data_IF_249895860908
#
_entry.id   IF_249895860908
#
_cell.length_a   1.000
_cell.length_b   1.000
_cell.length_c   1.000
_cell.angle_alpha   90.00
_cell.angle_beta   90.00
_cell.angle_gamma   90.00
#
_symmetry.space_group_name_H-M   'P 1'
#
loop_
_entity.id
_entity.type
_entity.pdbx_description
1 polymer ?
#
# COMPACT_ATOMS: atom_id res chain seq x y z
N UNK A 1 19.32 -0.84 35.03
CA UNK A 1 19.46 0.72 34.79
C UNK A 1 19.73 1.28 36.48
N UNK A 2 20.83 1.53 37.10
CA UNK A 2 21.25 2.31 38.37
C UNK A 2 20.23 3.62 38.70
N UNK A 3 19.66 3.96 39.07
CA UNK A 3 18.49 5.10 39.48
C UNK A 3 20.00 5.48 40.31
N UNK A 4 20.26 7.27 39.70
CA UNK A 4 21.41 7.68 40.47
C UNK A 4 20.34 8.57 41.41
N UNK A 5 20.52 8.22 42.94
CA UNK A 5 20.48 8.75 43.92
C UNK A 5 20.07 10.38 43.47
N UNK A 6 19.21 11.45 44.47
CA UNK A 6 19.18 12.62 43.85
C UNK A 6 20.00 12.90 44.91
N UNK A 7 21.76 13.93 44.05
CA UNK A 7 22.20 14.97 44.35
C UNK A 7 21.50 16.18 45.40
N UNK A 8 21.87 16.40 46.35
CA UNK A 8 20.81 17.15 47.20
C UNK A 8 21.44 18.82 46.67
N UNK A 9 20.86 19.73 46.58
CA UNK A 9 20.89 21.23 46.07
C UNK A 9 21.89 21.72 46.66
N UNK A 10 22.32 21.55 48.44
CA UNK A 10 23.15 21.74 49.36
C UNK A 10 24.48 22.15 48.65
N UNK A 11 25.08 20.77 47.62
CA UNK A 11 26.06 20.46 47.14
C UNK A 11 26.36 20.48 45.95
N UNK A 12 25.72 21.61 45.29
CA UNK A 12 25.71 21.94 43.72
C UNK A 12 26.33 23.59 43.69
N UNK A 13 26.77 23.87 43.04
CA UNK A 13 27.56 25.56 42.69
C UNK A 13 26.16 25.88 42.13
N UNK A 14 26.40 27.35 42.35
CA UNK A 14 25.13 28.14 41.27
C UNK A 14 25.04 27.68 39.96
N UNK A 15 25.67 27.48 39.18
CA UNK A 15 25.96 27.02 37.85
C UNK A 15 25.30 25.42 37.43
N UNK A 16 25.98 24.61 38.44
CA UNK A 16 25.58 23.42 38.24
C UNK A 16 23.73 22.91 38.56
N UNK A 17 23.78 24.37 39.68
CA UNK A 17 21.95 24.08 39.90
C UNK A 17 21.23 24.68 38.26
N UNK A 18 21.99 25.73 37.80
CA UNK A 18 21.28 25.98 36.36
C UNK A 18 21.48 25.48 35.65
N UNK A 19 21.99 24.34 35.24
CA UNK A 19 22.29 23.51 33.99
C UNK A 19 21.33 22.25 34.41
N UNK A 20 21.44 21.77 35.67
CA UNK A 20 20.44 20.52 36.08
C UNK A 20 18.95 21.37 35.71
N UNK A 21 18.79 22.87 36.32
CA UNK A 21 17.50 22.74 35.88
C UNK A 21 16.57 23.04 34.40
N UNK A 22 18.00 23.26 33.39
CA UNK A 22 17.62 23.38 32.26
C UNK A 22 17.47 21.42 31.74
N UNK A 23 18.42 20.97 32.48
CA UNK A 23 18.04 19.25 32.15
C UNK A 23 16.96 19.04 32.51
N UNK A 24 16.34 18.95 33.68
CA UNK A 24 15.16 18.61 34.64
C UNK A 24 13.52 19.30 33.39
N UNK A 25 13.96 21.12 33.05
CA UNK A 25 12.86 21.13 32.04
C UNK A 25 12.83 20.53 30.49
N UNK A 26 13.82 20.33 30.07
CA UNK A 26 14.00 18.81 28.76
C UNK A 26 13.59 17.49 28.96
N UNK A 27 13.74 17.34 30.02
CA UNK A 27 13.08 15.66 30.48
C UNK A 27 11.85 15.93 30.64
N UNK A 28 11.15 17.17 31.56
CA UNK A 28 9.58 17.20 31.75
C UNK A 28 9.05 17.63 30.24
N UNK A 29 9.70 18.17 29.47
CA UNK A 29 9.43 18.65 27.90
C UNK A 29 9.36 17.56 27.13
N UNK A 30 10.27 16.16 27.08
CA UNK A 30 9.98 15.09 26.48
C UNK A 30 9.00 14.24 27.06
N UNK A 31 8.98 14.27 28.43
CA UNK A 31 8.09 13.17 29.06
C UNK A 31 6.36 13.71 28.68
N UNK A 32 6.12 14.93 29.05
CA UNK A 32 4.93 15.93 28.52
C UNK A 32 4.38 15.06 26.90
N UNK A 33 5.51 15.13 25.89
CA UNK A 33 5.26 14.87 24.66
C UNK A 33 4.76 13.47 24.44
N UNK A 34 5.48 12.62 25.06
CA UNK A 34 5.14 10.89 24.98
C UNK A 34 3.76 11.12 25.62
N UNK A 35 3.64 11.64 26.98
CA UNK A 35 1.83 11.43 27.02
C UNK A 35 1.15 11.80 26.53
N UNK A 36 0.87 13.16 25.43
CA UNK A 36 0.15 13.22 24.82
C UNK A 36 0.30 13.03 23.48
N UNK A 37 1.39 11.92 23.41
CA UNK A 37 1.06 10.90 22.20
C UNK A 37 0.07 9.72 22.66
N UNK A 38 0.86 9.48 23.27
CA UNK A 38 0.12 8.19 24.05
C UNK A 38 -1.15 8.51 24.57
N UNK A 39 -1.70 9.71 24.69
CA UNK A 39 -3.59 9.99 25.18
C UNK A 39 -3.72 9.71 23.75
N UNK A 40 -3.33 10.15 22.74
CA UNK A 40 -4.09 10.74 21.47
C UNK A 40 -3.97 9.23 20.79
N UNK A 41 -2.91 7.93 21.04
CA UNK A 41 -3.25 7.00 20.94
C UNK A 41 -3.97 6.32 21.31
N UNK A 42 -4.31 6.51 22.59
CA UNK A 42 -5.46 5.70 23.36
C UNK A 42 -6.54 6.65 22.81
N UNK A 43 -6.83 7.52 22.48
CA UNK A 43 -8.54 7.99 22.35
C UNK A 43 -8.53 7.46 21.06
N UNK A 44 -7.78 7.35 20.18
CA UNK A 44 -7.66 6.75 18.58
C UNK A 44 -8.59 5.15 18.45
N UNK A 45 -7.58 4.71 19.41
CA UNK A 45 -7.91 3.04 19.92
C UNK A 45 -9.57 3.06 20.46
N UNK A 46 -10.01 3.76 21.07
CA UNK A 46 -11.03 4.24 22.11
C UNK A 46 -12.45 4.54 21.32
N UNK A 47 -11.98 5.17 20.06
CA UNK A 47 -12.90 5.39 19.32
C UNK A 47 -12.88 4.10 17.89
N UNK A 48 -12.59 3.52 18.35
CA UNK A 48 -12.67 2.14 17.20
C UNK A 48 -13.19 1.15 17.59
N UNK A 49 -14.36 0.91 16.87
CA UNK A 49 -15.32 -0.28 17.07
C UNK A 49 -14.22 -1.88 17.33
N UNK A 50 -14.77 -2.60 18.49
CA UNK A 50 -14.16 -3.52 18.62
C UNK A 50 -14.71 -4.87 17.28
N UNK A 51 -14.24 -5.07 16.50
CA UNK A 51 -15.11 -6.21 15.85
C UNK A 51 -14.09 -7.70 16.42
N UNK A 52 -15.57 -8.13 17.13
CA UNK A 52 -15.37 -9.42 17.52
C UNK A 52 -15.77 -10.63 16.98
N UNK A 53 -14.47 -11.47 16.67
CA UNK A 53 -14.34 -12.85 15.97
C UNK A 53 -15.61 -13.52 15.31
N UNK A 54 -17.00 -13.19 15.90
CA UNK A 54 -18.13 -13.62 15.28
C UNK A 54 -18.48 -12.51 14.14
N UNK A 55 -17.82 -11.36 13.83
CA UNK A 55 -18.32 -10.24 12.93
C UNK A 55 -17.41 -11.00 12.13
N UNK A 56 -16.48 -11.93 11.74
CA UNK A 56 -16.15 -12.64 10.21
C UNK A 56 -16.75 -13.29 9.95
N UNK A 57 -17.11 -14.43 10.89
CA UNK A 57 -18.30 -15.44 10.63
C UNK A 57 -19.54 -14.71 9.85
N UNK A 58 -20.25 -13.66 10.24
CA UNK A 58 -21.13 -13.14 9.96
C UNK A 58 -21.06 -12.32 8.18
N UNK A 59 -19.69 -11.95 8.34
CA UNK A 59 -19.31 -11.27 6.53
C UNK A 59 -19.12 -12.51 5.85
N UNK A 60 -18.12 -13.53 6.32
CA UNK A 60 -18.07 -14.96 5.51
C UNK A 60 -20.19 -15.53 4.78
N UNK A 61 -20.25 -15.59 5.86
CA UNK A 61 -22.02 -15.69 5.87
C UNK A 61 -22.67 -14.75 4.43
N UNK A 62 -22.60 -13.79 4.96
CA UNK A 62 -23.25 -12.21 3.67
C UNK A 62 -22.11 -12.73 2.92
N UNK A 63 -21.26 -12.91 2.18
CA UNK A 63 -20.10 -13.27 1.16
C UNK A 63 -21.26 -14.43 0.45
N UNK A 64 -21.14 -15.40 1.34
CA UNK A 64 -21.61 -16.70 1.02
C UNK A 64 -23.26 -16.79 0.48
N UNK A 65 -23.91 -15.98 0.91
CA UNK A 65 -25.57 -15.54 0.44
C UNK A 65 -25.13 -14.35 -0.40
N UNK A 66 -24.17 -13.67 -1.30
CA UNK A 66 -23.93 -12.35 -2.06
C UNK A 66 -24.62 -12.99 -3.11
N UNK A 67 -25.16 -14.09 -3.51
CA UNK A 67 -25.49 -14.03 -5.00
C UNK A 67 -26.43 -13.81 -5.55
N UNK A 68 -27.36 -12.66 -4.32
CA UNK A 68 -28.43 -12.15 -4.66
C UNK A 68 -27.90 -10.23 -4.36
N UNK A 69 -26.94 -9.77 -4.20
CA UNK A 69 -26.06 -8.99 -3.91
C UNK A 69 -25.21 -8.40 -5.16
N UNK A 70 -24.71 -9.41 -6.02
CA UNK A 70 -24.12 -9.22 -7.31
C UNK A 70 -24.72 -8.65 -8.53
N UNK A 71 -24.91 -7.82 -8.64
CA UNK A 71 -25.62 -6.60 -10.01
C UNK A 71 -25.08 -7.05 -11.56
N UNK A 72 -23.69 -6.79 -11.36
CA UNK A 72 -22.60 -7.23 -12.74
C UNK A 72 -22.13 -8.65 -11.96
N UNK A 73 -21.68 -8.74 -13.87
CA UNK A 73 -20.35 -10.30 -13.40
C UNK A 73 -19.30 -9.44 -12.88
N UNK A 74 -18.86 -8.44 -13.03
CA UNK A 74 -17.42 -8.69 -12.30
C UNK A 74 -17.90 -8.25 -10.56
N UNK A 75 -18.89 -7.94 -10.02
CA UNK A 75 -19.12 -7.79 -8.31
C UNK A 75 -19.26 -9.55 -8.00
N UNK A 76 -19.66 -10.14 -9.17
CA UNK A 76 -20.39 -11.88 -8.59
C UNK A 76 -18.97 -12.60 -8.70
N UNK A 77 -17.64 -12.17 -9.43
CA UNK A 77 -16.33 -12.43 -9.50
C UNK A 77 -15.55 -12.28 -8.46
N UNK A 78 -16.03 -10.70 -7.77
CA UNK A 78 -15.22 -10.41 -6.73
C UNK A 78 -15.69 -11.47 -5.89
N UNK A 79 -16.47 -11.20 -5.11
CA UNK A 79 -17.77 -12.26 -4.09
C UNK A 79 -17.13 -13.59 -4.07
N UNK A 80 -17.10 -14.21 -5.22
CA UNK A 80 -16.70 -15.80 -5.44
C UNK A 80 -15.23 -15.86 -5.08
N UNK A 81 -14.33 -14.31 -5.93
CA UNK A 81 -12.76 -14.75 -5.54
C UNK A 81 -12.68 -14.39 -3.47
N UNK A 82 -13.76 -13.04 -3.01
CA UNK A 82 -13.09 -13.05 -1.73
C UNK A 82 -13.59 -14.42 -0.63
N UNK A 83 -14.56 -15.16 -1.31
CA UNK A 83 -15.39 -16.26 -0.64
C UNK A 83 -14.05 -17.34 -0.74
N UNK A 84 -13.71 -17.54 -1.28
CA UNK A 84 -12.44 -18.70 -2.03
C UNK A 84 -11.46 -17.96 -1.28
N UNK A 85 -11.12 -16.72 -0.84
CA UNK A 85 -9.07 -16.28 -0.49
C UNK A 85 -9.84 -16.62 0.88
N UNK A 86 -11.27 -16.58 1.41
CA UNK A 86 -11.70 -16.44 2.84
C UNK A 86 -11.39 -18.31 3.43
N UNK A 87 -11.27 -18.91 2.59
CA UNK A 87 -11.62 -20.65 2.51
C UNK A 87 -9.89 -20.73 2.55
N UNK A 88 -9.13 -20.44 1.92
CA UNK A 88 -7.84 -20.58 1.21
C UNK A 88 -6.40 -19.88 2.18
N UNK A 89 -5.54 -20.73 2.55
CA UNK A 89 -4.61 -19.22 3.43
C UNK A 89 -3.69 -18.41 2.46
N UNK A 90 -3.36 -17.54 2.39
CA UNK A 90 -2.96 -16.25 2.14
C UNK A 90 -1.54 -16.56 0.81
N UNK A 91 -0.92 -18.25 0.84
CA UNK A 91 0.12 -18.60 -0.15
C UNK A 91 -0.62 -19.68 -1.34
N UNK A 92 -1.77 -19.80 -0.96
CA UNK A 92 -2.63 -20.88 -1.80
C UNK A 92 -3.62 -20.25 -2.95
N UNK A 93 -3.78 -19.06 -2.79
CA UNK A 93 -4.64 -17.90 -3.45
C UNK A 93 -4.44 -17.96 -4.96
N UNK A 94 -5.28 -18.51 -5.98
CA UNK A 94 -5.21 -18.08 -7.20
C UNK A 94 -6.13 -17.17 -8.23
N UNK A 95 -5.79 -15.82 -7.76
CA UNK A 95 -6.20 -14.88 -8.43
C UNK A 95 -6.96 -15.12 -9.94
N UNK A 96 -8.24 -14.57 -9.83
CA UNK A 96 -8.85 -14.55 -11.20
C UNK A 96 -7.85 -13.17 -12.02
N UNK A 97 -7.71 -13.92 -13.33
CA UNK A 97 -6.60 -12.39 -14.05
C UNK A 97 -7.30 -11.08 -13.69
N UNK A 98 -8.74 -11.00 -13.82
CA UNK A 98 -9.25 -9.56 -13.79
C UNK A 98 -9.40 -9.12 -12.76
N UNK A 99 -9.43 -10.10 -11.90
CA UNK A 99 -9.17 -9.23 -10.31
C UNK A 99 -7.73 -9.20 -10.69
N UNK A 100 -6.77 -9.74 -11.02
CA UNK A 100 -4.96 -9.08 -11.00
C UNK A 100 -5.31 -7.65 -11.97
N UNK A 101 -5.75 -7.73 -12.51
CA UNK A 101 -5.60 -6.30 -13.93
C UNK A 101 -6.13 -5.04 -12.78
N UNK A 102 -8.08 -5.29 -12.76
CA UNK A 102 -8.36 -4.27 -11.57
C UNK A 102 -7.57 -3.55 -10.44
N UNK A 103 -7.13 -5.06 -9.12
CA UNK A 103 -6.01 -4.90 -8.39
C UNK A 103 -4.56 -3.21 -8.54
N UNK A 104 -4.35 -4.38 -10.11
CA UNK A 104 -3.05 -3.50 -10.63
C UNK A 104 -3.84 -2.09 -10.98
N UNK A 105 -4.75 -1.75 -11.55
CA UNK A 105 -5.23 -0.56 -12.07
C UNK A 105 -5.76 0.21 -11.09
N UNK A 106 -6.00 -0.28 -9.62
CA UNK A 106 -6.43 0.23 -7.86
C UNK A 106 -5.07 0.80 -7.45
N UNK A 107 -4.47 0.45 -7.77
CA UNK A 107 -2.61 0.25 -7.02
C UNK A 107 -2.28 1.50 -7.70
N UNK A 108 -2.52 1.54 -9.25
CA UNK A 108 -1.39 2.47 -10.28
C UNK A 108 -2.82 4.33 -9.59
N UNK A 109 -3.87 4.01 -9.30
CA UNK A 109 -4.40 5.30 -9.17
C UNK A 109 -3.92 5.76 -7.96
N UNK A 110 -3.78 4.57 -6.38
CA UNK A 110 -3.10 5.26 -5.26
C UNK A 110 -2.51 3.85 -4.82
N UNK A 111 -1.68 3.93 -4.23
CA UNK A 111 -0.91 2.97 -3.39
C UNK A 111 -1.28 2.69 -2.08
N UNK A 112 -1.33 3.89 -1.55
CA UNK A 112 -1.63 3.71 -0.22
C UNK A 112 -3.54 3.58 -0.07
N UNK A 113 -4.04 4.00 -0.67
CA UNK A 113 -5.84 3.58 -1.03
C UNK A 113 -5.62 2.04 -1.11
N UNK A 114 -4.71 1.10 -2.25
CA UNK A 114 -4.92 0.09 -2.03
C UNK A 114 -4.53 -0.91 -1.06
N UNK A 115 -3.31 -0.84 -0.30
CA UNK A 115 -3.06 -1.29 1.04
C UNK A 115 -3.93 -0.69 2.00
N UNK A 116 -4.61 0.29 2.15
CA UNK A 116 -5.78 0.37 3.54
C UNK A 116 -6.69 -0.13 3.02
N UNK A 117 -7.80 -0.37 1.66
CA UNK A 117 -8.48 -1.61 1.27
C UNK A 117 -8.14 -3.13 1.61
N UNK A 118 -6.51 -3.65 0.95
CA UNK A 118 -6.08 -5.01 1.63
C UNK A 118 -6.45 -5.03 3.22
N UNK A 119 -6.72 -4.19 4.09
CA UNK A 119 -6.65 -4.56 5.35
C UNK A 119 -8.47 -4.97 5.87
N UNK A 120 -8.78 -4.62 4.91
CA UNK A 120 -10.81 -4.83 5.13
C UNK A 120 -11.32 -5.62 3.79
N UNK A 121 -10.73 -5.98 2.58
CA UNK A 121 -11.00 -7.15 1.78
C UNK A 121 -9.73 -7.83 1.41
N UNK A 122 -10.09 -9.31 0.95
CA UNK A 122 -9.29 -10.04 0.55
C UNK A 122 -8.55 -9.90 -0.82
N UNK A 123 -7.16 -8.86 -0.57
CA UNK A 123 -6.60 -8.83 -2.34
C UNK A 123 -5.20 -9.36 -2.31
N UNK A 124 -4.79 -9.46 -3.84
CA UNK A 124 -3.60 -9.80 -3.97
C UNK A 124 -2.74 -8.96 -3.44
N UNK A 125 -0.88 -9.95 -3.43
CA UNK A 125 0.06 -9.30 -2.11
C UNK A 125 0.90 -8.21 -2.82
N UNK A 126 1.06 -7.21 -3.11
CA UNK A 126 2.39 -6.14 -3.17
C UNK A 126 3.16 -7.33 -4.51
N UNK A 127 3.73 -8.32 -3.66
CA UNK A 127 4.28 -9.23 -4.97
C UNK A 127 3.95 -9.50 -6.03
N UNK A 128 2.52 -10.24 -5.61
CA UNK A 128 1.66 -10.88 -6.45
C UNK A 128 1.63 -9.91 -7.78
N UNK A 129 1.25 -8.21 -7.47
CA UNK A 129 1.43 -7.08 -8.36
C UNK A 129 2.39 -6.73 -9.02
N UNK A 130 3.59 -6.69 -8.51
CA UNK A 130 4.79 -6.44 -8.87
C UNK A 130 5.00 -7.46 -9.91
N UNK A 131 4.87 -9.13 -9.81
CA UNK A 131 5.11 -9.79 -10.50
C UNK A 131 4.40 -9.83 -11.74
N UNK A 132 3.38 -9.78 -11.69
CA UNK A 132 2.31 -9.41 -12.87
C UNK A 132 2.91 -7.95 -13.70
N UNK A 133 3.17 -7.10 -13.09
CA UNK A 133 3.28 -5.87 -13.69
C UNK A 133 4.93 -5.81 -14.18
N UNK A 134 5.62 -6.58 -13.59
CA UNK A 134 7.08 -6.77 -14.62
C UNK A 134 7.35 -7.65 -15.03
N UNK A 135 6.12 -8.26 -15.69
CA UNK A 135 6.42 -9.51 -16.80
C UNK A 135 6.90 -9.06 -17.81
N UNK A 136 6.99 -7.90 -18.37
CA UNK A 136 7.72 -7.27 -19.64
C UNK A 136 8.92 -6.02 -18.91
N UNK A 137 10.03 -7.02 -19.49
CA UNK A 137 10.82 -6.15 -18.86
C UNK A 137 11.00 -4.79 -19.42
N UNK A 138 11.21 -3.81 -18.94
CA UNK A 138 11.70 -2.23 -19.99
C UNK A 138 12.97 -1.99 -20.36
N UNK A 139 13.39 -2.16 -21.42
CA UNK A 139 14.36 -2.19 -22.46
C UNK A 139 14.52 -0.79 -22.56
N UNK A 140 15.98 -0.24 -22.66
CA UNK A 140 16.25 0.96 -23.89
C UNK A 140 16.11 0.60 -25.50
N UNK A 141 15.57 1.26 -26.19
CA UNK A 141 15.17 1.31 -27.38
C UNK A 141 13.72 0.79 -27.60
N UNK A 142 13.21 0.54 -28.84
CA UNK A 142 11.79 -0.06 -29.37
C UNK A 142 11.66 -1.39 -28.67
N UNK A 143 10.36 -1.65 -28.26
CA UNK A 143 10.17 -3.15 -28.10
C UNK A 143 9.11 -3.62 -28.87
N UNK A 144 9.33 -5.14 -29.65
CA UNK A 144 8.61 -5.34 -30.67
C UNK A 144 7.48 -6.06 -29.79
N UNK A 145 7.46 -6.57 -28.81
CA UNK A 145 6.23 -7.23 -28.10
C UNK A 145 5.11 -5.99 -27.57
N UNK A 146 6.05 -4.95 -27.22
CA UNK A 146 4.99 -3.59 -27.01
C UNK A 146 4.13 -2.87 -28.04
N UNK A 147 5.15 -3.23 -29.62
CA UNK A 147 4.63 -2.38 -30.53
C UNK A 147 3.61 -3.45 -30.90
N UNK A 148 3.94 -5.13 -31.13
CA UNK A 148 2.69 -5.65 -31.36
C UNK A 148 1.60 -5.68 -30.85
N UNK A 149 1.91 -5.35 -29.46
CA UNK A 149 0.25 -5.12 -28.39
C UNK A 149 -0.37 -4.14 -28.39
N UNK A 150 0.42 -2.69 -29.28
CA UNK A 150 -0.43 -1.99 -29.39
C UNK A 150 -1.11 -2.01 -30.95
N UNK A 151 -0.07 -2.33 -31.88
CA UNK A 151 -0.97 -3.02 -33.20
C UNK A 151 -1.88 -3.73 -32.75
N UNK A 152 -2.30 -5.15 -32.16
CA UNK A 152 -3.45 -5.72 -31.92
C UNK A 152 -4.49 -4.84 -31.79
N UNK A 153 -4.29 -4.04 -29.56
CA UNK A 153 -5.06 -3.08 -29.74
C UNK A 153 -5.65 -2.17 -30.20
N UNK A 154 -4.91 -1.58 -30.80
CA UNK A 154 -5.38 -0.47 -32.07
C UNK A 154 -6.14 -1.15 -33.37
N UNK A 155 -5.63 -2.42 -33.88
CA UNK A 155 -6.90 -3.40 -34.38
C UNK A 155 -6.52 -2.81 -36.17
N UNK A 156 -4.85 -2.56 -36.22
CA UNK A 156 -4.36 -1.92 -37.29
C UNK A 156 -4.97 -2.23 -38.82
N UNK A 157 -5.04 -3.45 -38.80
CA UNK A 157 -5.52 -4.18 -40.10
C UNK A 157 -6.82 -4.28 -40.26
N UNK A 158 -7.65 -3.71 -39.27
CA UNK A 158 -8.81 -3.24 -39.76
C UNK A 158 -9.69 -1.90 -39.87
N UNK A 159 -8.66 -0.71 -39.18
CA UNK A 159 -8.91 0.90 -39.75
C UNK A 159 -8.97 1.26 -41.02
N UNK A 160 -9.37 2.22 -41.21
CA UNK A 160 -9.29 2.40 -42.52
C UNK A 160 -8.24 3.42 -42.57
N UNK A 161 -7.52 3.90 -43.85
CA UNK A 161 -6.45 4.24 -44.54
C UNK A 161 -6.13 5.71 -43.45
N UNK A 162 -7.58 6.89 -43.39
CA UNK A 162 -7.18 7.76 -42.79
C UNK A 162 -6.49 7.49 -41.47
N UNK A 163 -7.47 7.25 -40.56
CA UNK A 163 -6.94 6.52 -38.68
C UNK A 163 -5.45 5.94 -38.90
N UNK A 164 -4.98 5.46 -39.93
CA UNK A 164 -3.33 4.99 -39.86
C UNK A 164 -2.25 6.29 -39.37
N UNK A 165 -2.93 7.32 -39.78
CA UNK A 165 -2.37 8.92 -39.27
C UNK A 165 -1.91 9.15 -38.33
N UNK A 166 -0.60 9.14 -37.39
CA UNK A 166 -0.55 9.29 -36.36
C UNK A 166 0.71 10.10 -36.18
N UNK A 167 0.42 11.31 -35.08
CA UNK A 167 2.06 11.76 -34.53
C UNK A 167 2.67 11.21 -33.67
N UNK A 168 4.00 11.09 -34.00
CA UNK A 168 4.50 10.83 -32.74
C UNK A 168 5.66 12.11 -32.43
N UNK A 169 5.39 12.14 -31.02
CA UNK A 169 5.89 13.44 -30.42
C UNK A 169 6.84 13.14 -29.43
N UNK A 170 7.93 13.48 -29.28
CA UNK A 170 9.30 13.31 -28.56
C UNK A 170 9.70 14.27 -27.89
N UNK A 171 10.26 14.05 -26.48
CA UNK A 171 11.04 15.15 -26.04
C UNK A 171 11.68 14.24 -25.09
N UNK A 172 12.75 15.39 -24.35
CA UNK A 172 13.76 14.73 -23.84
C UNK A 172 13.09 15.31 -22.05
N UNK A 173 13.64 14.38 -21.26
CA UNK A 173 13.94 14.61 -19.25
C UNK A 173 14.95 14.66 -18.96
N UNK A 174 15.73 15.89 -18.58
CA UNK A 174 16.43 15.51 -17.54
C UNK A 174 16.61 14.57 -16.26
N UNK A 175 17.16 13.28 -16.22
CA UNK A 175 17.02 12.83 -15.08
C UNK A 175 18.07 13.19 -13.95
N UNK A 176 17.83 12.89 -12.49
CA UNK A 176 18.98 12.77 -11.70
C UNK A 176 20.53 11.91 -12.29
N UNK A 177 21.38 12.34 -12.17
CA UNK A 177 22.68 11.74 -12.34
C UNK A 177 23.37 10.50 -11.16
N UNK A 178 23.15 9.10 -11.02
CA UNK A 178 23.48 8.75 -9.97
C UNK A 178 23.30 7.14 -10.51
N UNK A 179 24.52 6.71 -9.96
CA UNK A 179 24.81 4.91 -9.99
C UNK A 179 23.90 4.47 -9.65
N UNK A 180 23.03 3.66 -10.42
CA UNK A 180 21.70 2.70 -9.97
C UNK A 180 22.36 1.04 -10.22
N UNK A 181 22.35 0.50 -9.10
CA UNK A 181 22.83 -1.48 -9.46
C UNK A 181 21.47 -2.11 -9.60
N UNK A 182 21.24 -3.16 -11.02
CA UNK A 182 19.84 -3.62 -11.31
C UNK A 182 20.88 -5.57 -10.80
N UNK A 183 19.97 -5.64 -9.96
CA UNK A 183 20.52 -6.93 -9.55
C UNK A 183 20.00 -8.28 -10.61
N UNK A 184 18.87 -7.76 -11.16
CA UNK A 184 18.19 -8.54 -12.68
C UNK A 184 18.98 -8.82 -13.95
N UNK A 185 20.13 -7.85 -14.15
CA UNK A 185 20.64 -8.04 -15.20
C UNK A 185 22.32 -8.38 -15.17
#
# INVERSE_FOLDING_TARGET
MIATAPVKYSVLSKNQMIERMKSLHDELMKIKKQRDRLKHKVDTLGSTITLHENDHHDFIQIIAEGENIAKTPFQRLFWEQQAEAAKKTSRGMRWHPLMIRWCILLRHHSQKAYETMRHCVSLPSQRTLRDYTHHIKARPGFSDEVDQQIRNAAQISSIEERERYSVLLIDEMHIREDLVFDKHT
#
